data_IF_524810434594
#
_entry.id   IF_524810434594
#
_cell.length_a   1.000
_cell.length_b   1.000
_cell.length_c   1.000
_cell.angle_alpha   90.00
_cell.angle_beta   90.00
_cell.angle_gamma   90.00
#
_symmetry.space_group_name_H-M   'P 1'
#
loop_
_entity.id
_entity.type
_entity.pdbx_description
1 polymer ?
#
# COMPACT_ATOMS: atom_id res chain seq x y z
N UNK A 1 15.19 20.92 22.35
CA UNK A 1 14.24 19.93 21.19
C UNK A 1 14.13 18.89 21.38
N UNK A 2 13.35 17.87 21.32
CA UNK A 2 13.24 16.19 21.86
C UNK A 2 13.27 15.96 19.80
N UNK A 3 14.31 15.13 19.38
CA UNK A 3 14.15 14.32 18.27
C UNK A 3 12.61 13.48 18.08
N UNK A 4 12.12 14.19 17.00
CA UNK A 4 11.10 13.77 16.76
C UNK A 4 11.02 12.05 16.64
N UNK A 5 10.68 11.23 17.23
CA UNK A 5 11.20 9.99 16.66
C UNK A 5 10.13 9.72 15.53
N UNK A 6 10.20 9.16 14.53
CA UNK A 6 9.09 8.96 13.26
C UNK A 6 8.31 8.16 13.43
N UNK A 7 8.76 7.06 14.11
CA UNK A 7 8.03 5.93 14.44
C UNK A 7 6.61 6.16 15.67
N UNK A 8 7.39 6.88 16.60
CA UNK A 8 6.24 6.75 17.75
C UNK A 8 5.48 7.91 17.42
N UNK A 9 5.33 8.89 16.17
CA UNK A 9 4.63 10.12 15.62
C UNK A 9 3.45 8.89 14.62
N UNK A 10 4.10 7.89 13.77
CA UNK A 10 2.97 6.92 13.15
C UNK A 10 2.54 6.27 14.20
N UNK A 11 2.40 5.84 15.03
CA UNK A 11 2.00 4.70 16.14
C UNK A 11 1.15 5.82 16.21
N UNK A 12 1.23 7.11 17.11
CA UNK A 12 0.25 7.94 17.10
C UNK A 12 -1.34 8.41 15.94
N UNK A 13 -0.69 8.39 14.69
CA UNK A 13 -1.73 8.58 13.73
C UNK A 13 -2.41 7.22 13.65
N UNK A 14 -2.06 5.87 13.54
CA UNK A 14 -2.12 4.37 13.39
C UNK A 14 -3.28 4.81 14.66
N UNK A 15 -3.08 4.81 16.16
CA UNK A 15 -4.21 4.75 16.85
C UNK A 15 -5.17 5.35 16.72
N UNK A 16 -4.98 7.12 16.75
CA UNK A 16 -6.24 8.46 16.19
C UNK A 16 -7.18 7.77 14.91
N UNK A 17 -6.32 6.90 13.79
CA UNK A 17 -7.25 6.68 12.55
C UNK A 17 -7.93 5.35 13.35
N UNK A 18 -7.59 4.50 14.02
CA UNK A 18 -8.41 3.31 14.09
C UNK A 18 -9.13 3.91 15.44
N UNK A 19 -9.37 4.81 16.35
CA UNK A 19 -9.99 5.28 17.35
C UNK A 19 -11.03 5.99 16.66
N UNK A 20 -10.81 6.72 15.93
CA UNK A 20 -11.91 7.75 15.47
C UNK A 20 -12.74 7.45 13.94
N UNK A 21 -12.26 5.81 13.84
CA UNK A 21 -13.07 5.14 12.64
C UNK A 21 -12.70 5.64 11.57
N UNK A 22 -11.15 5.93 10.66
CA UNK A 22 -10.98 6.19 9.44
C UNK A 22 -10.47 4.36 8.92
N UNK A 23 -9.89 3.50 9.81
CA UNK A 23 -9.31 2.33 8.79
C UNK A 23 -8.99 1.30 9.76
N UNK A 24 -9.51 0.23 9.46
CA UNK A 24 -9.85 -0.85 10.47
C UNK A 24 -9.02 -2.22 9.73
N UNK A 25 -8.04 -2.71 10.08
CA UNK A 25 -8.03 -4.21 9.58
C UNK A 25 -9.30 -4.99 9.39
N UNK A 26 -9.55 -5.48 7.98
CA UNK A 26 -10.82 -5.88 7.69
C UNK A 26 -10.46 -7.39 8.20
N UNK A 27 -11.85 -7.94 8.70
CA UNK A 27 -11.88 -9.27 9.41
C UNK A 27 -11.69 -9.35 10.42
N UNK A 28 -10.68 -8.00 11.08
CA UNK A 28 -10.02 -8.09 12.60
C UNK A 28 -10.59 -9.16 13.60
N UNK A 29 -12.24 -9.45 14.00
CA UNK A 29 -12.47 -10.47 15.01
C UNK A 29 -12.31 -11.85 14.32
N UNK A 30 -11.76 -12.38 13.11
CA UNK A 30 -11.52 -13.47 12.79
C UNK A 30 -9.84 -13.46 12.69
N UNK A 31 -8.98 -12.53 13.43
CA UNK A 31 -7.29 -12.55 13.28
C UNK A 31 -6.79 -11.93 11.98
N UNK A 32 -7.66 -11.33 11.15
CA UNK A 32 -7.73 -9.98 10.12
C UNK A 32 -7.49 -10.69 9.07
N UNK A 33 -7.14 -10.05 7.51
CA UNK A 33 -6.49 -10.58 6.14
C UNK A 33 -5.63 -9.22 6.14
N UNK A 34 -4.23 -9.90 6.08
CA UNK A 34 -3.07 -9.58 5.48
C UNK A 34 -3.28 -8.65 4.33
N UNK A 35 -2.94 -6.81 4.64
CA UNK A 35 -3.36 -6.23 3.47
C UNK A 35 -4.41 -5.73 2.88
N UNK A 36 -5.30 -6.28 3.44
CA UNK A 36 -6.71 -5.66 3.44
C UNK A 36 -7.89 -5.10 4.81
N UNK A 37 -8.15 -3.92 4.20
CA UNK A 37 -8.58 -2.64 5.09
C UNK A 37 -9.67 -2.58 4.98
N UNK A 38 -10.65 -1.96 6.05
CA UNK A 38 -12.38 -1.57 5.72
C UNK A 38 -11.66 -0.35 6.33
N UNK A 39 -13.31 0.97 5.74
CA UNK A 39 -13.42 2.12 5.52
C UNK A 39 -14.06 2.17 7.19
N UNK A 40 -14.09 2.93 7.69
CA UNK A 40 -14.81 3.50 8.89
C UNK A 40 -15.59 4.56 8.55
N UNK A 41 -16.97 5.17 9.14
CA UNK A 41 -17.34 6.18 8.84
C UNK A 41 -16.28 7.60 8.54
N UNK A 42 -15.67 7.94 8.95
CA UNK A 42 -14.76 9.11 8.96
C UNK A 42 -13.75 8.63 7.77
N UNK A 43 -13.44 7.51 7.96
CA UNK A 43 -12.54 7.10 6.59
C UNK A 43 -13.23 7.07 5.29
N UNK A 44 -14.44 6.62 5.12
CA UNK A 44 -15.38 6.14 3.63
C UNK A 44 -15.60 8.05 3.07
N UNK A 45 -16.20 8.77 4.23
CA UNK A 45 -16.01 10.21 3.69
C UNK A 45 -15.11 11.00 3.23
N UNK A 46 -13.39 10.56 3.71
CA UNK A 46 -12.33 11.51 3.57
C UNK A 46 -12.29 10.82 2.60
N UNK A 47 -11.84 9.12 2.11
CA UNK A 47 -12.12 8.92 0.80
C UNK A 47 -12.60 9.32 -0.42
N UNK A 48 -14.51 9.89 -0.17
CA UNK A 48 -14.55 10.12 -0.88
C UNK A 48 -14.85 11.47 -1.40
N UNK A 49 -14.24 12.50 -0.66
CA UNK A 49 -13.72 13.78 -0.35
C UNK A 49 -12.58 14.12 -1.33
N UNK A 50 -11.73 13.08 -0.86
CA UNK A 50 -10.32 13.21 -1.94
C UNK A 50 -10.51 12.88 -3.12
N UNK A 51 -11.43 12.00 -3.16
CA UNK A 51 -12.17 11.01 -4.85
C UNK A 51 -12.86 11.52 -5.76
N UNK A 52 -13.76 12.77 -5.13
CA UNK A 52 -14.17 13.31 -5.83
C UNK A 52 -13.71 14.77 -6.20
N UNK A 53 -12.60 15.65 -5.32
CA UNK A 53 -11.66 16.78 -5.22
C UNK A 53 -10.58 16.18 -7.00
N UNK A 54 -10.52 14.97 -6.56
CA UNK A 54 -9.55 14.59 -7.83
C UNK A 54 -9.91 14.11 -9.00
N UNK A 55 -11.49 14.13 -9.70
CA UNK A 55 -12.40 13.83 -10.17
C UNK A 55 -12.45 15.18 -10.84
N UNK A 56 -12.89 15.68 -10.14
CA UNK A 56 -13.27 17.31 -10.59
C UNK A 56 -11.85 17.80 -10.95
N UNK A 57 -10.51 17.88 -10.26
CA UNK A 57 -9.86 18.82 -10.56
C UNK A 57 -8.98 17.92 -12.26
N UNK A 58 -9.22 17.14 -12.51
CA UNK A 58 -8.81 15.64 -13.68
C UNK A 58 -9.56 16.16 -14.72
N UNK A 59 -11.24 15.87 -14.61
CA UNK A 59 -11.93 16.20 -15.84
C UNK A 59 -12.73 17.38 -15.97
N UNK A 60 -13.27 18.27 -15.13
CA UNK A 60 -13.75 19.61 -15.11
C UNK A 60 -12.82 20.59 -15.26
N UNK A 61 -11.23 20.78 -14.76
CA UNK A 61 -10.42 22.07 -14.60
C UNK A 61 -9.73 21.69 -16.16
N UNK A 62 -9.76 20.68 -16.85
CA UNK A 62 -8.37 20.21 -17.43
C UNK A 62 -9.51 19.70 -19.06
N UNK A 63 -9.30 20.38 -20.31
CA UNK A 63 -10.02 20.28 -21.60
C UNK A 63 -9.71 18.81 -22.28
N UNK A 64 -8.56 18.19 -22.00
CA UNK A 64 -7.48 16.90 -22.50
C UNK A 64 -8.22 15.32 -21.48
N UNK A 65 -8.84 15.84 -20.61
CA UNK A 65 -9.19 14.47 -19.85
C UNK A 65 -11.08 14.31 -19.86
N UNK A 66 -10.66 13.30 -20.55
CA UNK A 66 -12.11 12.38 -20.14
C UNK A 66 -12.58 11.41 -18.88
N UNK A 67 -13.24 11.38 -18.33
CA UNK A 67 -14.04 10.45 -17.40
C UNK A 67 -14.49 8.98 -17.80
N UNK A 68 -13.97 8.03 -17.49
CA UNK A 68 -14.44 6.59 -17.79
C UNK A 68 -14.52 5.36 -16.77
N UNK A 69 -15.75 4.55 -16.48
CA UNK A 69 -15.82 3.79 -15.76
C UNK A 69 -15.47 2.72 -16.72
N UNK A 70 -14.98 1.24 -16.22
CA UNK A 70 -14.41 0.23 -16.88
C UNK A 70 -14.83 -1.12 -15.67
N UNK A 71 -15.29 -2.04 -16.21
CA UNK A 71 -15.08 -3.48 -15.43
C UNK A 71 -13.73 -3.69 -15.23
N UNK A 72 -13.81 -4.42 -13.43
CA UNK A 72 -12.74 -5.03 -13.23
C UNK A 72 -12.14 -6.18 -14.06
N UNK A 73 -13.37 -7.26 -13.77
CA UNK A 73 -13.08 -8.61 -14.94
C UNK A 73 -12.94 -8.16 -16.34
N UNK A 74 -11.79 -8.51 -16.76
CA UNK A 74 -11.50 -8.11 -18.18
C UNK A 74 -10.92 -9.37 -18.60
N UNK A 75 -11.13 -9.75 -20.41
CA UNK A 75 -11.18 -10.86 -20.73
C UNK A 75 -9.01 -10.80 -20.84
N UNK A 76 -8.47 -12.18 -20.73
CA UNK A 76 -7.46 -12.41 -20.59
C UNK A 76 -6.31 -12.02 -21.86
N UNK A 77 -6.74 -12.01 -22.85
CA UNK A 77 -5.85 -11.48 -23.56
C UNK A 77 -5.87 -10.29 -23.54
N UNK A 78 -6.29 -9.11 -22.75
CA UNK A 78 -5.98 -7.72 -22.68
C UNK A 78 -5.14 -7.53 -21.41
N UNK A 79 -4.89 -8.40 -20.42
CA UNK A 79 -3.66 -8.93 -19.76
C UNK A 79 -2.09 -9.08 -20.52
N UNK A 80 -2.48 -10.12 -21.40
CA UNK A 80 -1.65 -10.46 -22.36
C UNK A 80 -1.02 -9.52 -23.51
N UNK A 81 -1.56 -8.78 -23.92
CA UNK A 81 -1.76 -7.71 -24.63
C UNK A 81 -0.76 -6.37 -23.79
N UNK A 82 -1.00 -6.01 -22.73
CA UNK A 82 -0.74 -5.12 -21.94
C UNK A 82 0.82 -4.98 -21.05
N UNK A 83 1.18 -7.03 -21.31
CA UNK A 83 2.53 -7.67 -21.00
C UNK A 83 2.29 -7.64 -19.47
N UNK A 84 1.27 -7.48 -18.67
CA UNK A 84 0.79 -7.95 -17.54
C UNK A 84 0.90 -9.41 -17.15
N UNK A 85 0.91 -10.50 -17.61
CA UNK A 85 1.02 -11.81 -17.43
C UNK A 85 2.82 -12.54 -17.43
N UNK A 86 3.34 -11.56 -18.23
CA UNK A 86 5.10 -11.96 -18.54
C UNK A 86 5.46 -10.80 -17.44
N UNK A 87 5.37 -9.73 -16.90
CA UNK A 87 6.39 -9.33 -16.22
C UNK A 87 5.66 -8.41 -14.70
N UNK A 88 4.40 -8.68 -15.01
CA UNK A 88 3.62 -8.00 -13.35
C UNK A 88 4.19 -9.01 -12.36
N UNK A 89 5.43 -10.02 -12.03
CA UNK A 89 5.63 -10.40 -10.92
C UNK A 89 6.70 -9.99 -10.22
N UNK A 90 6.77 -10.40 -8.67
CA UNK A 90 7.72 -9.57 -7.94
C UNK A 90 8.82 -11.03 -7.81
N UNK A 91 9.88 -10.88 -7.56
CA UNK A 91 10.71 -12.44 -7.10
C UNK A 91 10.50 -12.44 -5.56
N UNK A 92 10.30 -13.59 -5.72
CA UNK A 92 10.69 -14.49 -4.10
C UNK A 92 11.04 -15.02 -3.86
N UNK A 93 11.64 -15.55 -2.61
CA UNK A 93 12.47 -16.55 -2.32
C UNK A 93 11.73 -17.68 -1.20
N UNK A 94 11.46 -18.30 -1.03
CA UNK A 94 11.32 -19.89 -0.19
C UNK A 94 12.66 -19.74 1.07
N UNK A 95 12.01 -19.65 2.29
CA UNK A 95 12.70 -20.53 3.30
C UNK A 95 12.29 -21.82 3.14
N UNK A 96 12.92 -23.11 3.35
CA UNK A 96 12.41 -24.34 3.51
C UNK A 96 12.17 -24.74 4.62
N UNK A 97 13.07 -24.35 5.58
CA UNK A 97 12.93 -24.29 7.46
C UNK A 97 11.85 -23.90 7.83
N UNK A 98 11.29 -22.54 7.68
CA UNK A 98 10.26 -21.84 7.83
C UNK A 98 8.96 -22.17 7.19
N UNK A 99 9.01 -22.04 5.97
CA UNK A 99 7.87 -22.23 5.25
C UNK A 99 7.52 -20.68 5.04
N UNK A 100 8.41 -19.97 5.09
CA UNK A 100 7.92 -18.71 4.79
C UNK A 100 8.87 -17.87 3.42
N UNK A 101 8.07 -17.02 2.86
CA UNK A 101 8.47 -16.60 1.45
C UNK A 101 8.87 -15.01 1.76
N UNK A 102 9.86 -14.61 0.90
CA UNK A 102 10.27 -13.09 1.25
C UNK A 102 10.57 -12.77 -0.70
N UNK A 103 10.70 -11.52 -0.12
CA UNK A 103 10.82 -10.36 -1.15
C UNK A 103 12.30 -10.96 -1.73
N UNK A 104 12.54 -10.81 -2.94
CA UNK A 104 14.00 -10.29 -2.72
C UNK A 104 14.79 -9.47 -3.04
N UNK A 105 13.81 -8.58 -3.64
CA UNK A 105 14.88 -7.21 -3.33
C UNK A 105 14.42 -6.65 -1.96
N UNK A 106 13.57 -6.73 -1.53
CA UNK A 106 13.54 -6.30 0.33
C UNK A 106 14.56 -6.82 1.20
N UNK A 107 14.84 -8.15 0.97
CA UNK A 107 16.10 -8.77 1.39
C UNK A 107 17.17 -8.33 1.65
N UNK A 108 17.32 -7.66 0.13
CA UNK A 108 18.62 -7.29 -0.45
C UNK A 108 19.15 -5.90 0.20
N UNK A 109 17.82 -4.55 0.12
CA UNK A 109 17.58 -3.39 0.57
C UNK A 109 17.79 -3.33 2.18
N UNK A 110 17.58 -4.62 2.90
CA UNK A 110 17.16 -4.48 4.66
C UNK A 110 19.18 -5.10 4.66
N UNK A 111 19.47 -5.80 3.70
CA UNK A 111 21.06 -6.38 4.24
C UNK A 111 21.95 -5.05 3.60
N UNK A 112 21.60 -3.91 2.93
CA UNK A 112 22.32 -2.83 2.14
C UNK A 112 21.99 -1.92 3.84
N UNK A 113 21.06 -1.40 4.03
CA UNK A 113 20.66 -1.16 5.29
C UNK A 113 21.55 -0.61 6.05
N UNK A 114 21.59 -2.25 6.78
CA UNK A 114 22.05 -2.88 7.60
C UNK A 114 23.96 -2.83 7.78
N UNK A 115 24.39 -2.65 6.30
CA UNK A 115 26.10 -2.10 5.91
C UNK A 115 26.58 -0.67 6.24
N UNK A 116 25.43 -0.03 5.86
CA UNK A 116 25.42 1.42 5.98
C UNK A 116 24.95 2.12 6.77
N UNK A 117 24.58 1.36 8.30
CA UNK A 117 24.12 1.67 9.17
C UNK A 117 24.87 1.43 10.30
N UNK A 118 25.95 0.26 9.85
CA UNK A 118 27.15 -0.04 10.93
C UNK A 118 28.86 1.11 10.87
N UNK A 119 28.82 1.54 11.93
CA UNK A 119 29.86 2.70 11.65
C UNK A 119 31.00 1.51 10.80
N UNK A 120 31.70 2.23 10.04
CA UNK A 120 33.21 1.46 9.39
C UNK A 120 34.12 1.59 11.37
N UNK A 121 34.40 0.13 11.50
CA UNK A 121 35.11 0.52 12.47
C UNK A 121 36.59 0.60 11.96
N UNK A 122 37.18 1.80 11.80
CA UNK A 122 38.44 2.10 11.85
C UNK A 122 39.48 1.22 12.64
#
# INVERSE_FOLDING_TARGET
MAKNNDQDQFKKVLSHAKEYGYVFQSSEIYDGLSAVYDYGQNGVELKKNIREYWWQAMTQLNQDIVGIDAAIFMHPTTWKASGHVDAFNDPLIDNKDSKKRYRADVLIEDYCEKIFKKPIKK
#
